data_IF_969550305605
#
_entry.id   IF_969550305605
#
_cell.length_a   1.000
_cell.length_b   1.000
_cell.length_c   1.000
_cell.angle_alpha   90.00
_cell.angle_beta   90.00
_cell.angle_gamma   90.00
#
_symmetry.space_group_name_H-M   'P 1'
#
loop_
_entity.id
_entity.type
_entity.pdbx_description
1 polymer ?
#
# COMPACT_ATOMS: atom_id res chain seq x y z
N UNK A 1 -14.57 1.22 10.33
CA UNK A 1 -13.61 1.14 8.92
C UNK A 1 -14.48 0.06 7.89
N UNK A 2 -15.42 -0.30 8.12
CA UNK A 2 -16.16 -1.14 7.28
C UNK A 2 -16.54 -0.29 5.68
N UNK A 3 -16.68 1.17 5.76
CA UNK A 3 -16.97 1.83 4.53
C UNK A 3 -15.90 2.78 3.57
N UNK A 4 -15.42 2.64 4.44
CA UNK A 4 -13.91 3.70 4.00
C UNK A 4 -13.71 3.81 2.11
N UNK A 5 -13.69 1.99 1.69
CA UNK A 5 -13.66 2.42 0.50
C UNK A 5 -14.86 2.49 -0.79
N UNK A 6 -15.64 2.06 -0.26
CA UNK A 6 -17.23 2.38 -0.70
C UNK A 6 -17.70 3.95 -0.43
N UNK A 7 -17.31 4.38 0.19
CA UNK A 7 -17.41 6.22 0.66
C UNK A 7 -16.73 6.56 -0.76
N UNK A 8 -15.25 6.55 -1.01
CA UNK A 8 -14.59 6.39 -1.95
C UNK A 8 -15.15 6.35 -3.31
N UNK A 9 -15.63 5.47 -3.74
CA UNK A 9 -16.64 5.35 -5.01
C UNK A 9 -17.97 5.42 -5.22
N UNK A 10 -18.12 6.15 -4.04
CA UNK A 10 -19.70 6.85 -3.80
C UNK A 10 -19.41 8.42 -4.31
N UNK A 11 -18.26 8.55 -3.66
CA UNK A 11 -18.00 10.59 -3.80
C UNK A 11 -17.33 10.49 -5.18
N UNK A 12 -16.36 9.52 -5.78
CA UNK A 12 -16.19 9.89 -7.13
C UNK A 12 -17.30 9.30 -7.95
N UNK A 13 -18.22 8.57 -8.22
CA UNK A 13 -19.47 8.58 -8.28
C UNK A 13 -20.16 10.08 -8.21
N UNK A 14 -20.44 10.58 -7.09
CA UNK A 14 -21.44 11.62 -7.07
C UNK A 14 -20.45 12.94 -8.11
N UNK A 15 -19.35 13.04 -7.91
CA UNK A 15 -18.36 13.81 -8.49
C UNK A 15 -18.62 13.74 -10.17
N UNK A 16 -19.51 12.71 -10.60
CA UNK A 16 -19.30 12.03 -12.22
C UNK A 16 -17.67 12.30 -12.54
N UNK A 17 -16.96 11.51 -11.69
CA UNK A 17 -15.27 11.11 -11.97
C UNK A 17 -14.92 9.43 -12.52
N UNK A 18 -13.79 8.89 -12.44
CA UNK A 18 -13.78 7.88 -11.72
C UNK A 18 -13.05 8.37 -10.96
N UNK A 19 -12.42 6.70 -10.14
CA UNK A 19 -11.94 7.08 -8.33
C UNK A 19 -10.13 6.61 -8.93
N UNK A 20 -10.00 7.62 -8.67
CA UNK A 20 -8.11 7.47 -8.68
C UNK A 20 -7.47 6.48 -7.45
N UNK A 21 -7.20 5.37 -7.78
CA UNK A 21 -6.06 4.66 -7.21
C UNK A 21 -4.62 4.49 -7.50
N UNK A 22 -4.04 4.95 -6.84
CA UNK A 22 -2.65 4.56 -6.59
C UNK A 22 -2.00 4.08 -6.14
N UNK A 23 -0.90 3.27 -7.21
CA UNK A 23 -0.05 1.83 -6.40
C UNK A 23 1.33 2.33 -6.36
N UNK A 24 2.42 2.37 -5.05
CA UNK A 24 3.81 2.25 -5.33
C UNK A 24 4.27 0.98 -4.53
N UNK A 25 5.26 0.94 -4.54
CA UNK A 25 6.25 0.50 -3.11
C UNK A 25 6.57 0.66 -2.31
N UNK A 26 6.00 -0.34 -1.47
CA UNK A 26 6.53 -0.10 0.40
C UNK A 26 7.72 0.08 0.25
N UNK A 27 8.75 1.02 1.06
CA UNK A 27 10.23 0.95 1.42
C UNK A 27 10.86 1.19 -0.34
N UNK A 28 10.50 1.53 -0.92
CA UNK A 28 11.11 2.09 -2.23
C UNK A 28 11.80 3.61 -1.90
N UNK A 29 13.35 3.00 -1.96
CA UNK A 29 13.98 4.43 -2.22
C UNK A 29 14.44 3.75 -0.35
N UNK A 30 13.86 4.65 0.32
CA UNK A 30 14.08 4.26 2.05
C UNK A 30 12.05 3.98 2.63
N UNK A 31 12.19 3.62 3.77
CA UNK A 31 10.81 3.25 4.22
C UNK A 31 10.24 4.49 4.69
N UNK A 32 11.12 5.72 5.27
CA UNK A 32 10.38 6.93 5.30
C UNK A 32 10.17 7.81 4.13
N UNK A 33 10.98 7.69 3.41
CA UNK A 33 10.70 8.36 2.08
C UNK A 33 9.47 7.47 1.10
N UNK A 34 9.08 6.29 1.28
CA UNK A 34 8.09 5.56 0.52
C UNK A 34 6.95 6.44 1.53
N UNK A 35 6.81 6.39 2.32
CA UNK A 35 5.98 7.26 3.32
C UNK A 35 5.62 8.89 3.43
N UNK A 36 6.78 9.40 2.75
CA UNK A 36 6.39 10.62 2.54
C UNK A 36 6.08 10.57 1.12
N UNK A 37 6.34 10.13 0.46
CA UNK A 37 5.98 9.92 -0.85
C UNK A 37 4.59 9.74 -0.96
N UNK A 38 3.84 8.76 -0.65
CA UNK A 38 2.45 8.51 -0.27
C UNK A 38 1.48 9.47 0.27
N UNK A 39 1.80 10.22 1.65
CA UNK A 39 1.28 11.14 2.61
C UNK A 39 1.43 12.39 1.53
N UNK A 40 2.80 12.26 0.33
CA UNK A 40 2.29 13.76 -0.63
C UNK A 40 1.29 13.29 -1.73
N UNK A 41 0.69 12.48 -2.93
CA UNK A 41 0.27 12.22 -3.53
C UNK A 41 -1.12 11.44 -2.82
N UNK A 42 -1.61 11.25 -1.72
CA UNK A 42 -2.89 11.03 -0.85
C UNK A 42 -4.11 11.71 -0.66
N UNK A 43 -3.44 13.61 -1.03
CA UNK A 43 -3.99 14.07 -0.92
C UNK A 43 -5.63 14.16 -2.88
N UNK A 44 -4.52 13.86 -3.72
CA UNK A 44 -4.93 13.88 -4.93
C UNK A 44 -5.76 12.26 -5.46
N UNK A 45 -5.73 11.23 -4.60
CA UNK A 45 -5.89 9.77 -4.20
C UNK A 45 -7.65 9.91 -3.79
N UNK A 46 -8.26 9.10 -4.57
CA UNK A 46 -9.39 8.02 -3.68
C UNK A 46 -9.09 7.49 -2.54
N UNK A 47 -8.52 6.12 -3.32
CA UNK A 47 -7.73 4.90 -2.29
C UNK A 47 -5.91 4.84 -2.46
N UNK A 48 -5.34 5.12 -1.87
CA UNK A 48 -3.97 4.39 -1.77
C UNK A 48 -3.68 2.95 -1.36
N UNK A 49 -2.86 2.48 -3.15
CA UNK A 49 -2.57 1.24 -2.70
C UNK A 49 -1.29 0.77 -2.78
N UNK A 50 -0.29 0.32 -1.43
CA UNK A 50 0.37 -0.38 -1.36
C UNK A 50 1.00 -1.44 -1.77
N UNK A 51 2.35 -1.59 -2.57
CA UNK A 51 2.42 -2.91 -3.11
C UNK A 51 3.56 -3.89 -1.98
N UNK A 52 3.23 -4.96 -1.32
CA UNK A 52 4.31 -5.58 -0.23
C UNK A 52 5.54 -5.97 -1.16
N UNK A 53 6.95 -5.24 -1.18
CA UNK A 53 7.88 -6.08 -2.25
C UNK A 53 7.92 -7.54 -2.28
N UNK A 54 8.37 -8.25 -3.26
CA UNK A 54 8.33 -9.58 -3.16
C UNK A 54 9.81 -9.67 -4.41
N UNK A 55 10.51 -11.15 -3.95
CA UNK A 55 11.80 -11.08 -4.07
C UNK A 55 11.72 -11.92 -5.56
N UNK A 56 10.28 -11.87 -6.01
CA UNK A 56 9.89 -12.76 -7.51
C UNK A 56 8.75 -12.69 -8.00
N UNK A 57 8.89 -11.40 -8.23
CA UNK A 57 7.42 -10.77 -8.73
C UNK A 57 7.08 -11.05 -9.97
N UNK A 58 7.05 -11.96 -10.55
CA UNK A 58 6.58 -13.07 -11.68
C UNK A 58 5.41 -12.38 -12.72
N UNK A 59 4.44 -11.64 -11.56
CA UNK A 59 2.93 -10.87 -12.57
C UNK A 59 3.27 -9.37 -12.43
N UNK A 60 4.48 -8.42 -12.12
CA UNK A 60 4.88 -7.41 -12.48
C UNK A 60 5.49 -7.28 -13.44
N UNK A 61 5.43 -5.99 -14.24
CA UNK A 61 6.69 -5.48 -15.18
C UNK A 61 7.71 -4.93 -14.47
N UNK A 62 8.68 -4.35 -15.48
CA UNK A 62 10.08 -4.14 -15.25
C UNK A 62 10.29 -3.19 -14.02
N UNK A 63 9.32 -1.71 -14.01
CA UNK A 63 9.01 -1.04 -13.40
C UNK A 63 8.88 -1.38 -11.71
N UNK A 64 7.72 -2.06 -11.59
CA UNK A 64 7.44 -2.48 -10.22
C UNK A 64 8.73 -3.47 -10.13
N UNK A 65 9.37 -4.32 -10.72
CA UNK A 65 10.17 -5.49 -10.28
C UNK A 65 11.32 -4.72 -9.56
N UNK A 66 11.85 -3.24 -10.21
CA UNK A 66 13.05 -2.94 -10.13
C UNK A 66 12.55 -1.79 -8.55
N UNK A 67 11.21 -1.83 -8.53
CA UNK A 67 11.08 -0.61 -7.11
C UNK A 67 10.89 -1.47 -6.08
N UNK A 68 10.38 -2.97 -5.89
CA UNK A 68 10.43 -4.35 -5.15
C UNK A 68 12.57 -4.84 -4.61
N UNK A 69 12.76 -4.59 -6.04
CA UNK A 69 14.05 -4.89 -5.73
C UNK A 69 14.62 -3.93 -5.18
N UNK A 70 14.49 -2.75 -5.39
CA UNK A 70 15.26 -1.40 -4.44
C UNK A 70 14.54 -1.37 -2.93
N UNK A 71 13.37 -1.88 -2.68
CA UNK A 71 13.14 -1.82 -1.17
C UNK A 71 13.44 -2.88 -0.54
N UNK A 72 13.50 -4.35 -0.86
CA UNK A 72 14.36 -5.63 -0.31
C UNK A 72 15.85 -5.10 0.32
N UNK A 73 16.45 -4.67 -0.97
CA UNK A 73 17.78 -4.03 -0.61
C UNK A 73 17.83 -3.06 0.65
N UNK A 74 16.95 -2.61 0.83
CA UNK A 74 16.73 -1.16 2.16
C UNK A 74 16.01 -2.17 3.09
N UNK A 75 15.89 -3.35 3.26
CA UNK A 75 15.72 -4.39 4.28
C UNK A 75 14.46 -3.98 4.92
N UNK A 76 13.15 -3.74 4.07
CA UNK A 76 11.80 -3.83 4.71
C UNK A 76 11.65 -5.22 4.60
N UNK A 77 10.74 -5.33 5.67
CA UNK A 77 9.91 -6.50 6.07
C UNK A 77 8.71 -5.90 6.21
N UNK A 78 8.01 -6.98 6.41
CA UNK A 78 6.41 -6.85 6.58
C UNK A 78 5.71 -6.25 7.88
N UNK A 79 6.30 -6.69 9.07
CA UNK A 79 6.04 -6.11 10.39
C UNK A 79 6.79 -4.49 9.85
N UNK A 80 7.54 -3.75 9.56
CA UNK A 80 8.13 -2.44 8.99
C UNK A 80 6.84 -1.94 8.30
N UNK A 81 6.10 -2.72 7.44
CA UNK A 81 5.20 -2.37 6.59
C UNK A 81 3.77 -1.74 6.88
N UNK A 82 3.37 -2.96 7.94
CA UNK A 82 2.47 -2.56 9.12
C UNK A 82 2.32 -1.21 9.63
N UNK A 83 4.10 -0.92 10.34
CA UNK A 83 4.25 0.58 11.24
C UNK A 83 4.36 1.29 10.44
N UNK A 84 4.34 1.64 8.85
CA UNK A 84 4.24 2.46 8.28
C UNK A 84 3.13 2.73 8.02
N UNK A 85 2.09 1.45 7.89
CA UNK A 85 0.67 2.07 7.66
C UNK A 85 -0.30 2.17 8.90
N UNK A 86 0.39 2.22 10.30
CA UNK A 86 -0.38 2.49 11.05
C UNK A 86 0.00 4.20 11.18
N UNK A 87 1.44 4.34 10.91
CA UNK A 87 1.97 5.44 10.72
C UNK A 87 0.83 6.73 9.63
N UNK A 88 0.52 6.09 8.53
CA UNK A 88 0.21 6.85 7.68
C UNK A 88 -1.47 6.99 7.84
N UNK A 89 -1.86 5.88 8.50
CA UNK A 89 -3.75 6.10 8.97
C UNK A 89 -3.22 6.80 9.92
N UNK A 90 -2.21 7.29 10.83
CA UNK A 90 -2.86 8.04 12.15
C UNK A 90 -3.09 9.41 11.27
N UNK A 91 -1.95 10.15 10.28
CA UNK A 91 -2.18 11.43 9.23
C UNK A 91 -3.15 11.03 9.18
N UNK A 92 -3.50 10.46 8.13
CA UNK A 92 -5.01 10.38 7.19
C UNK A 92 -6.13 8.87 7.25
N UNK A 93 -6.85 9.56 8.70
CA UNK A 93 -7.78 8.23 9.47
C UNK A 93 -8.62 7.80 8.58
N UNK A 94 -8.96 9.08 7.18
CA UNK A 94 -10.48 8.60 6.79
C UNK A 94 -9.78 7.92 5.43
N UNK A 95 -8.69 8.36 5.01
CA UNK A 95 -7.98 7.91 3.55
C UNK A 95 -8.33 6.53 3.53
N UNK A 96 -8.92 5.84 2.73
CA UNK A 96 -8.82 4.17 2.20
C UNK A 96 -7.49 3.71 1.79
N UNK A 97 -7.31 2.84 2.45
CA UNK A 97 -5.58 1.62 1.81
C UNK A 97 -6.15 0.47 1.73
N UNK A 98 -5.28 0.06 0.66
CA UNK A 98 -4.85 -1.64 0.21
C UNK A 98 -3.40 -1.65 0.27
N UNK A 99 -3.39 -3.26 0.89
CA UNK A 99 -1.64 -3.44 0.72
C UNK A 99 -2.52 -4.89 -0.29
N UNK A 100 -1.55 -4.45 -1.38
CA UNK A 100 -1.56 -5.54 -2.54
C UNK A 100 -0.07 -6.61 -2.59
N UNK A 101 -0.06 -7.72 -2.36
CA UNK A 101 1.08 -8.55 -2.31
C UNK A 101 0.79 -10.15 -2.65
N UNK A 102 1.81 -10.86 -3.28
CA UNK A 102 2.16 -12.11 -3.53
C UNK A 102 1.47 -13.03 -2.28
N UNK A 103 0.27 -13.98 -2.34
CA UNK A 103 -0.24 -14.95 -1.11
C UNK A 103 0.42 -15.29 -0.40
N UNK A 104 1.93 -16.05 -1.48
CA UNK A 104 2.88 -16.39 -0.34
C UNK A 104 3.31 -15.69 0.82
N UNK A 105 3.58 -14.26 0.53
CA UNK A 105 4.48 -13.83 1.84
C UNK A 105 3.01 -13.81 2.99
N UNK A 106 2.17 -13.80 2.64
CA UNK A 106 0.77 -13.36 3.30
C UNK A 106 1.20 -15.45 4.32
N UNK A 107 1.01 -16.67 3.33
CA UNK A 107 0.88 -17.76 3.94
C UNK A 107 2.22 -18.12 4.85
N UNK A 108 3.40 -17.36 4.44
CA UNK A 108 4.81 -17.41 5.35
C UNK A 108 4.22 -16.66 6.44
N UNK A 109 3.68 -15.58 6.72
CA UNK A 109 3.43 -14.53 8.12
C UNK A 109 2.65 -15.24 8.99
N UNK A 110 1.53 -15.93 8.34
CA UNK A 110 0.17 -16.85 9.17
C UNK A 110 -0.62 -15.47 8.72
N UNK A 111 -1.89 -16.56 7.97
CA UNK A 111 -3.00 -15.78 7.57
C UNK A 111 -4.11 -15.05 8.72
N UNK A 112 -3.99 -15.74 9.49
CA UNK A 112 -4.90 -15.04 11.23
C UNK A 112 -4.23 -13.80 11.68
N UNK A 113 -2.35 -14.41 11.35
CA UNK A 113 -1.70 -13.27 11.88
C UNK A 113 -1.75 -12.10 11.07
N UNK A 114 -1.94 -11.66 9.78
CA UNK A 114 -1.83 -11.05 9.15
C UNK A 114 -3.25 -10.01 9.28
N UNK A 115 -4.29 -11.30 9.07
CA UNK A 115 -5.56 -10.47 8.93
C UNK A 115 -5.79 -9.58 10.61
N UNK A 116 -4.90 -9.83 11.76
CA UNK A 116 -5.17 -9.19 12.37
C UNK A 116 -4.15 -8.21 12.54
N UNK A 117 -3.33 -8.25 11.71
CA UNK A 117 -2.22 -6.31 12.24
C UNK A 117 -2.45 -5.78 11.13
N UNK A 118 -3.36 -5.87 9.99
CA UNK A 118 -3.68 -4.82 9.06
C UNK A 118 -4.96 -4.08 9.36
#
# INVERSE_FOLDING_TARGET
MKNSINNAFKVAKKENRPALISYTVCGDNTKDKSLQILNSISKDLDIAEWGIPHNCPTADGKDIQNSSYRALQNGIRLNDIFKLVKRFKKTKPSKPMILMGYYQMIFNYGDKKFILNN
#
